data_IF_602224641805
#
_entry.id   IF_602224641805
#
_cell.length_a   1.000
_cell.length_b   1.000
_cell.length_c   1.000
_cell.angle_alpha   90.00
_cell.angle_beta   90.00
_cell.angle_gamma   90.00
#
_symmetry.space_group_name_H-M   'P 1'
#
loop_
_entity.id
_entity.type
_entity.pdbx_description
1 polymer ?
#
# COMPACT_ATOMS: atom_id res chain seq x y z
N UNK A 1 13.45 -21.04 -17.97
CA UNK A 1 11.87 -21.20 -17.56
C UNK A 1 11.44 -20.98 -16.02
N UNK A 2 11.29 -20.72 -15.67
CA UNK A 2 10.76 -20.48 -14.06
C UNK A 2 10.63 -19.06 -13.65
N UNK A 3 9.12 -18.89 -14.26
CA UNK A 3 8.69 -18.01 -13.00
C UNK A 3 9.09 -16.92 -12.21
N UNK A 4 9.34 -15.67 -12.23
CA UNK A 4 9.54 -14.98 -11.37
C UNK A 4 8.79 -13.93 -11.69
N UNK A 5 7.09 -13.93 -11.19
CA UNK A 5 6.44 -13.21 -10.69
C UNK A 5 7.13 -12.60 -9.16
N UNK A 6 7.46 -11.28 -10.07
CA UNK A 6 8.39 -10.29 -9.28
C UNK A 6 7.33 -9.88 -8.12
N UNK A 7 5.99 -9.89 -8.12
CA UNK A 7 4.91 -9.57 -7.32
C UNK A 7 5.29 -10.03 -5.95
N UNK A 8 5.41 -9.21 -4.68
CA UNK A 8 5.65 -10.10 -3.50
C UNK A 8 4.66 -9.49 -2.91
N UNK A 9 3.79 -10.12 -2.29
CA UNK A 9 2.54 -9.29 -0.84
C UNK A 9 2.17 -10.13 -0.31
N UNK A 10 3.04 -9.18 1.08
CA UNK A 10 3.01 -9.63 2.25
C UNK A 10 1.41 -8.86 3.27
N UNK A 11 1.12 -10.13 3.82
CA UNK A 11 -0.19 -9.57 4.41
C UNK A 11 0.47 -9.99 5.84
N UNK A 12 -0.07 -8.71 6.96
CA UNK A 12 0.20 -8.69 8.10
C UNK A 12 -0.78 -8.48 8.68
N UNK A 13 -0.91 -9.44 10.00
CA UNK A 13 -2.07 -9.44 10.47
C UNK A 13 -1.62 -9.59 12.15
N UNK A 14 -1.61 -8.23 12.86
CA UNK A 14 -0.93 -7.87 14.09
C UNK A 14 -1.88 -7.82 15.36
N UNK A 15 -3.03 -8.21 15.24
CA UNK A 15 -3.99 -8.48 16.43
C UNK A 15 -4.29 -10.09 16.05
N UNK A 16 -4.89 -10.63 15.48
CA UNK A 16 -4.51 -11.83 15.36
C UNK A 16 -6.06 -12.42 15.03
N UNK A 17 -6.83 -11.64 14.77
CA UNK A 17 -8.31 -11.50 14.17
C UNK A 17 -8.65 -12.54 12.76
N UNK A 18 -7.84 -12.73 11.61
CA UNK A 18 -7.96 -13.37 10.67
C UNK A 18 -7.84 -12.26 9.78
N UNK A 19 -7.81 -11.10 10.07
CA UNK A 19 -7.74 -9.66 8.61
C UNK A 19 -6.35 -9.29 8.79
N UNK A 20 -6.46 -9.15 7.33
CA UNK A 20 -4.66 -8.38 7.48
C UNK A 20 -4.91 -6.52 8.01
N UNK A 21 -4.23 -6.38 9.02
CA UNK A 21 -3.96 -5.45 9.26
C UNK A 21 -2.93 -4.33 8.55
N UNK A 22 -2.22 -4.86 7.78
CA UNK A 22 -1.43 -4.27 6.83
C UNK A 22 -1.18 -4.99 5.50
N UNK A 23 -1.10 -4.59 4.33
CA UNK A 23 -0.64 -5.49 3.06
C UNK A 23 0.31 -4.69 2.19
N UNK A 24 1.08 -5.10 2.52
CA UNK A 24 2.87 -4.79 1.34
C UNK A 24 2.79 -5.34 -0.05
N UNK A 25 2.80 -4.58 -1.03
CA UNK A 25 2.69 -5.20 -2.05
C UNK A 25 3.94 -4.65 -3.04
N UNK A 26 5.59 -5.63 -3.14
CA UNK A 26 6.45 -5.30 -3.93
C UNK A 26 5.73 -5.92 -5.52
N UNK A 27 5.70 -4.70 -6.23
CA UNK A 27 5.48 -4.99 -8.02
C UNK A 27 6.68 -5.46 -8.73
N UNK A 28 7.84 -4.91 -8.62
CA UNK A 28 9.40 -5.20 -9.12
C UNK A 28 10.19 -5.84 -8.66
N UNK A 29 10.14 -6.33 -7.64
CA UNK A 29 10.64 -7.45 -7.00
C UNK A 29 11.97 -6.75 -6.45
N UNK A 30 11.80 -5.04 -6.12
CA UNK A 30 13.78 -4.77 -5.87
C UNK A 30 13.44 -4.70 -4.29
N UNK A 31 12.15 -5.18 -3.82
CA UNK A 31 12.25 -5.66 -2.01
C UNK A 31 11.75 -4.43 -1.25
N UNK A 32 11.53 -3.29 -2.05
CA UNK A 32 10.73 -1.70 -1.40
C UNK A 32 8.96 -2.42 -2.14
N UNK A 33 7.99 -1.94 -1.31
CA UNK A 33 6.95 -1.74 -1.21
C UNK A 33 6.22 -0.65 -2.30
N UNK A 34 6.09 -0.71 -3.34
CA UNK A 34 5.17 0.04 -4.27
C UNK A 34 3.84 -0.10 -4.09
N UNK A 35 3.00 -0.71 -2.92
CA UNK A 35 1.97 -0.08 -2.31
C UNK A 35 1.77 -0.70 -1.06
N UNK A 36 1.28 -0.02 -0.02
CA UNK A 36 0.93 -0.40 1.26
C UNK A 36 -0.38 -0.39 1.28
N UNK A 37 -0.90 -0.74 1.94
CA UNK A 37 -2.72 -1.07 2.69
C UNK A 37 -2.54 -0.95 4.30
N UNK A 38 -3.27 -0.36 4.63
CA UNK A 38 -3.52 -0.68 6.14
C UNK A 38 -5.09 -0.90 6.40
N UNK A 39 -5.15 -1.65 6.90
CA UNK A 39 -6.74 -1.78 8.11
C UNK A 39 -6.68 -1.27 9.29
N UNK A 40 -7.05 -0.39 9.90
CA UNK A 40 -6.37 0.30 11.49
C UNK A 40 -7.73 0.12 12.32
N UNK A 41 -9.11 -0.10 11.45
CA UNK A 41 -10.42 -0.41 12.27
C UNK A 41 -10.55 -2.08 12.49
N UNK A 42 -9.93 -2.84 11.53
CA UNK A 42 -10.18 -4.04 11.36
C UNK A 42 -11.13 -4.74 10.89
N UNK A 43 -12.10 -3.64 10.01
CA UNK A 43 -13.39 -4.00 9.62
C UNK A 43 -13.29 -5.01 8.16
N UNK A 44 -12.10 -4.91 7.95
CA UNK A 44 -11.32 -5.58 6.01
C UNK A 44 -11.84 -4.86 5.25
N UNK A 45 -11.59 -3.40 5.20
CA UNK A 45 -11.76 -2.17 4.37
C UNK A 45 -10.56 -1.91 4.39
N UNK A 46 -9.79 -1.26 3.47
CA UNK A 46 -8.38 -0.59 4.14
C UNK A 46 -8.89 1.18 4.16
N UNK A 47 -8.09 1.55 5.16
CA UNK A 47 -8.82 2.86 5.53
C UNK A 47 -7.18 4.18 5.17
N UNK A 48 -6.19 3.27 4.91
CA UNK A 48 -4.91 3.72 4.73
C UNK A 48 -4.30 2.97 3.18
N UNK A 49 -3.73 3.87 2.03
CA UNK A 49 -3.16 3.30 1.01
C UNK A 49 -1.58 4.71 0.88
N UNK A 50 -0.80 4.04 0.49
CA UNK A 50 0.46 4.62 0.10
C UNK A 50 0.68 3.87 -0.90
N UNK A 51 1.49 4.64 -2.25
CA UNK A 51 1.85 4.07 -3.20
C UNK A 51 2.77 5.01 -3.35
N UNK A 52 4.23 4.25 -3.71
CA UNK A 52 5.04 4.94 -4.79
C UNK A 52 5.29 4.35 -5.81
N UNK A 53 5.26 5.38 -7.04
CA UNK A 53 4.91 5.14 -8.30
C UNK A 53 5.81 4.79 -9.18
N UNK A 54 7.34 5.54 -8.29
CA UNK A 54 8.75 5.80 -9.34
C UNK A 54 9.86 4.72 -8.64
N UNK A 55 9.50 3.94 -7.09
CA UNK A 55 10.30 3.10 -6.84
C UNK A 55 11.74 3.68 -5.83
N UNK A 56 11.40 5.18 -5.55
CA UNK A 56 12.57 5.47 -5.27
C UNK A 56 12.47 5.60 -3.59
N UNK A 57 11.56 4.77 -3.01
CA UNK A 57 11.25 4.21 -1.53
C UNK A 57 10.96 5.53 -0.84
N UNK A 58 10.40 5.99 -1.19
CA UNK A 58 9.06 7.78 -1.12
C UNK A 58 7.38 7.11 -1.21
N UNK A 59 6.73 7.72 -0.21
CA UNK A 59 5.18 7.67 -1.04
C UNK A 59 5.12 8.69 -1.68
N UNK A 60 4.76 8.29 -3.01
CA UNK A 60 4.17 9.43 -4.11
C UNK A 60 2.62 9.89 -3.54
N UNK A 61 1.99 8.46 -3.08
CA UNK A 61 0.59 9.09 -3.10
C UNK A 61 -0.13 8.28 -2.05
N UNK A 62 -0.76 9.15 -1.15
CA UNK A 62 -1.67 8.66 0.05
C UNK A 62 -2.74 8.94 0.37
N UNK A 63 -3.81 8.09 -0.26
CA UNK A 63 -5.33 8.20 0.26
C UNK A 63 -5.69 7.44 1.63
N UNK A 64 -6.73 7.87 2.26
CA UNK A 64 -7.04 7.90 3.36
C UNK A 64 -8.60 7.96 3.25
N UNK A 65 -9.37 6.05 3.34
CA UNK A 65 -10.38 6.21 3.69
C UNK A 65 -10.62 6.19 5.10
N UNK A 66 -11.38 7.72 5.59
CA UNK A 66 -12.16 7.66 7.56
C UNK A 66 -13.02 6.76 7.76
N UNK A 67 -14.11 6.42 7.14
CA UNK A 67 -15.49 6.00 6.73
C UNK A 67 -15.66 4.75 6.81
N UNK A 68 -14.53 4.19 5.89
CA UNK A 68 -14.50 2.22 5.74
C UNK A 68 -15.70 2.25 4.53
N UNK A 69 -15.98 3.08 3.74
CA UNK A 69 -16.62 2.57 2.43
C UNK A 69 -16.02 2.26 1.03
N UNK A 70 -14.71 2.07 1.62
CA UNK A 70 -13.72 1.64 0.44
C UNK A 70 -13.39 2.77 -0.45
N UNK A 71 -14.07 4.07 -0.43
CA UNK A 71 -13.79 5.32 -1.08
C UNK A 71 -13.04 6.07 -0.45
N UNK A 72 -11.62 6.70 -0.65
CA UNK A 72 -10.64 7.01 -0.27
C UNK A 72 -11.36 8.73 -0.17
N UNK A 73 -11.31 9.15 1.24
CA UNK A 73 -12.01 10.63 1.63
C UNK A 73 -11.18 11.63 1.53
N UNK A 74 -9.99 11.51 1.81
CA UNK A 74 -8.34 12.04 1.23
C UNK A 74 -7.47 11.35 0.08
N UNK A 75 -7.05 12.08 -0.52
CA UNK A 75 -6.20 12.01 -2.01
C UNK A 75 -4.96 12.81 -1.24
N UNK A 76 -3.51 12.81 -1.54
CA UNK A 76 -2.97 13.35 -1.24
C UNK A 76 -1.70 12.77 -2.14
N UNK A 77 -1.31 13.54 -3.08
CA UNK A 77 -0.27 13.12 -4.10
C UNK A 77 0.63 14.73 -4.05
N UNK A 78 1.96 13.88 -3.65
CA UNK A 78 3.53 14.87 -3.62
C UNK A 78 3.44 15.19 -5.24
N UNK A 79 3.30 16.39 -5.92
CA UNK A 79 3.33 16.53 -7.06
C UNK A 79 4.84 16.45 -7.74
N UNK A 80 5.26 16.84 -8.75
CA UNK A 80 6.19 16.01 -9.37
C UNK A 80 7.29 16.21 -9.28
N UNK A 81 8.28 15.06 -9.23
CA UNK A 81 9.67 14.91 -8.73
C UNK A 81 10.19 15.91 -9.62
N UNK A 82 10.99 16.73 -9.65
CA UNK A 82 11.74 17.54 -10.67
C UNK A 82 12.86 16.68 -11.14
N UNK A 83 12.76 16.27 -12.43
CA UNK A 83 13.45 15.48 -13.35
C UNK A 83 15.10 16.06 -13.19
N UNK A 84 15.75 15.56 -12.61
CA UNK A 84 17.32 16.37 -12.82
C UNK A 84 17.91 15.73 -13.72
#
# INVERSE_FOLDING_TARGET
MSDFDVTSTDLIDYDGDGSADAQLIDIDGDGIADEERYDVDGDGVTDIVYLDIDGDGYVDEARVDVNGDGVSDYTQTQGPFPTA
#
